data_IF_891985645866
#
_entry.id   IF_891985645866
#
_cell.length_a   1.000
_cell.length_b   1.000
_cell.length_c   1.000
_cell.angle_alpha   90.00
_cell.angle_beta   90.00
_cell.angle_gamma   90.00
#
_symmetry.space_group_name_H-M   'P 1'
#
loop_
_entity.id
_entity.type
_entity.pdbx_description
1 polymer ?
#
# COMPACT_ATOMS: atom_id res chain seq x y z
N UNK A 1 19.54 26.80 -7.87
CA UNK A 1 19.13 25.48 -8.73
C UNK A 1 20.46 24.98 -9.14
N UNK A 2 21.05 24.79 -9.55
CA UNK A 2 22.50 24.07 -10.31
C UNK A 2 23.35 23.39 -8.85
N UNK A 3 23.19 23.80 -8.13
CA UNK A 3 23.66 23.12 -6.80
C UNK A 3 22.72 21.80 -5.73
N UNK A 4 21.87 21.56 -6.24
CA UNK A 4 21.09 20.45 -6.01
C UNK A 4 20.48 19.29 -6.50
N UNK A 5 20.95 19.58 -8.36
CA UNK A 5 20.76 18.88 -8.76
C UNK A 5 21.45 17.55 -9.07
N UNK A 6 22.73 17.72 -8.79
CA UNK A 6 23.65 16.75 -9.06
C UNK A 6 23.35 15.58 -7.47
N UNK A 7 23.36 15.99 -6.48
CA UNK A 7 22.73 15.08 -5.09
C UNK A 7 21.59 14.68 -5.58
N UNK A 8 20.58 15.51 -6.06
CA UNK A 8 19.29 14.62 -6.06
C UNK A 8 19.23 13.36 -6.43
N UNK A 9 20.05 13.42 -8.12
CA UNK A 9 20.36 12.60 -8.86
C UNK A 9 21.22 11.45 -7.95
N UNK A 10 22.17 11.44 -7.61
CA UNK A 10 22.74 10.78 -7.09
C UNK A 10 22.12 9.77 -5.74
N UNK A 11 21.70 10.69 -4.91
CA UNK A 11 20.76 9.60 -4.35
C UNK A 11 19.16 9.04 -4.81
N UNK A 12 18.52 9.64 -6.01
CA UNK A 12 17.75 9.14 -6.47
C UNK A 12 17.88 7.86 -7.82
N UNK A 13 19.34 8.06 -8.27
CA UNK A 13 20.09 6.33 -8.88
C UNK A 13 20.31 5.57 -7.96
N UNK A 14 21.13 5.93 -6.49
CA UNK A 14 21.56 5.30 -5.22
C UNK A 14 20.19 4.51 -4.96
N UNK A 15 19.39 5.06 -4.60
CA UNK A 15 17.51 4.59 -4.14
C UNK A 15 17.19 3.49 -5.35
N UNK A 16 17.60 4.21 -6.75
CA UNK A 16 16.68 2.67 -7.74
C UNK A 16 17.78 1.66 -7.87
N UNK A 17 18.82 1.65 -7.48
CA UNK A 17 19.90 0.74 -7.26
C UNK A 17 20.18 -0.33 -6.38
N UNK A 18 19.47 -0.07 -5.06
CA UNK A 18 19.30 -0.41 -4.03
C UNK A 18 17.64 -1.12 -4.52
N UNK A 19 17.09 -0.23 -4.85
CA UNK A 19 15.67 -1.08 -4.77
C UNK A 19 16.09 -2.46 -6.08
N UNK A 20 16.51 -2.25 -7.46
CA UNK A 20 16.69 -3.35 -8.41
C UNK A 20 17.88 -4.60 -7.30
N UNK A 21 18.46 -4.13 -7.15
CA UNK A 21 19.13 -5.16 -6.36
C UNK A 21 18.75 -5.82 -4.70
N UNK A 22 17.63 -5.31 -4.39
CA UNK A 22 16.71 -6.13 -3.87
C UNK A 22 15.42 -6.96 -4.07
N UNK A 23 15.29 -6.84 -5.70
CA UNK A 23 14.52 -7.58 -6.18
C UNK A 23 15.32 -8.85 -6.16
N UNK A 24 15.82 -8.78 -6.58
CA UNK A 24 16.23 -10.48 -6.80
C UNK A 24 16.54 -11.16 -5.61
N UNK A 25 16.53 -10.74 -4.64
CA UNK A 25 16.90 -12.08 -3.35
C UNK A 25 15.26 -11.92 -3.00
N UNK A 26 14.58 -10.96 -3.19
CA UNK A 26 13.04 -11.08 -2.55
C UNK A 26 12.03 -11.78 -3.80
N UNK A 27 12.75 -12.18 -4.13
CA UNK A 27 11.68 -12.82 -5.40
C UNK A 27 12.31 -13.93 -6.03
N UNK A 28 13.59 -14.45 -5.82
CA UNK A 28 14.27 -15.85 -5.93
C UNK A 28 13.34 -16.81 -5.60
N UNK A 29 12.54 -16.34 -4.22
CA UNK A 29 12.13 -18.03 -3.85
C UNK A 29 10.81 -18.48 -4.86
N UNK A 30 10.50 -17.26 -5.42
CA UNK A 30 8.60 -17.67 -6.43
C UNK A 30 9.73 -17.93 -7.87
N UNK A 31 10.69 -17.29 -8.31
CA UNK A 31 11.53 -17.37 -9.50
C UNK A 31 11.68 -18.95 -9.38
N UNK A 32 12.37 -19.46 -8.47
CA UNK A 32 13.09 -20.95 -8.31
C UNK A 32 11.35 -21.78 -8.53
N UNK A 33 10.62 -21.52 -7.96
CA UNK A 33 9.32 -22.62 -7.86
C UNK A 33 8.75 -22.00 -9.53
N UNK A 34 8.52 -21.09 -9.98
CA UNK A 34 8.28 -21.22 -11.43
C UNK A 34 9.10 -21.82 -11.95
N UNK A 35 10.33 -21.88 -11.90
CA UNK A 35 11.68 -22.53 -13.34
C UNK A 35 11.71 -24.51 -12.29
N UNK A 36 10.86 -24.64 -11.22
CA UNK A 36 11.24 -25.99 -11.45
C UNK A 36 9.74 -26.11 -11.44
N UNK A 37 8.43 -25.81 -12.00
CA UNK A 37 7.58 -25.93 -12.37
C UNK A 37 7.28 -26.00 -14.06
N UNK A 38 8.69 -25.43 -14.49
CA UNK A 38 9.10 -25.87 -16.20
C UNK A 38 10.00 -26.53 -16.49
N UNK A 39 10.50 -27.26 -15.49
CA UNK A 39 11.10 -28.47 -15.67
C UNK A 39 12.54 -27.69 -15.67
N UNK A 40 12.88 -27.05 -15.12
CA UNK A 40 14.52 -26.37 -14.98
C UNK A 40 14.67 -27.16 -13.41
N UNK A 41 15.99 -27.31 -13.83
CA UNK A 41 16.83 -27.71 -12.78
C UNK A 41 17.19 -26.93 -11.72
N UNK A 42 16.73 -27.17 -10.02
CA UNK A 42 16.70 -26.41 -9.33
C UNK A 42 17.24 -26.67 -7.97
N UNK A 43 18.30 -26.02 -7.14
CA UNK A 43 18.90 -26.55 -5.75
C UNK A 43 18.74 -25.43 -4.64
N UNK A 44 18.06 -26.22 -3.50
CA UNK A 44 17.45 -27.16 -3.51
C UNK A 44 15.90 -27.36 -4.12
N UNK A 45 15.28 -28.61 -4.34
CA UNK A 45 14.26 -29.52 -4.90
C UNK A 45 13.73 -29.32 -4.05
N UNK A 46 12.49 -28.49 -4.32
CA UNK A 46 10.69 -28.42 -3.57
C UNK A 46 11.22 -27.06 -2.84
N UNK A 47 9.51 -26.66 -2.98
CA UNK A 47 9.13 -25.18 -2.61
C UNK A 47 9.70 -25.20 -0.98
N UNK A 48 9.26 -26.50 -0.35
CA UNK A 48 9.22 -26.35 1.29
C UNK A 48 10.70 -26.21 1.88
N UNK A 49 11.95 -26.57 1.21
CA UNK A 49 13.17 -26.74 1.31
C UNK A 49 13.52 -25.21 1.33
N UNK A 50 13.26 -24.54 0.17
CA UNK A 50 13.80 -23.13 -0.37
C UNK A 50 12.97 -22.26 0.60
N UNK A 51 11.89 -22.51 1.60
CA UNK A 51 11.53 -21.77 2.14
C UNK A 51 12.21 -21.25 3.68
N UNK A 52 12.90 -21.91 4.00
CA UNK A 52 13.87 -21.79 5.39
C UNK A 52 14.99 -21.32 4.94
N UNK A 53 15.01 -21.32 4.08
CA UNK A 53 16.88 -20.75 3.62
C UNK A 53 16.62 -19.33 3.44
N UNK A 54 18.19 -18.84 3.05
CA UNK A 54 18.71 -17.63 3.13
C UNK A 54 18.42 -17.20 1.56
N UNK A 55 18.15 -16.27 1.27
CA UNK A 55 17.28 -15.60 -0.17
C UNK A 55 18.65 -15.73 -0.60
N UNK A 56 20.07 -14.77 -0.10
CA UNK A 56 20.49 -15.09 -1.03
C UNK A 56 21.47 -16.06 -1.11
N UNK A 57 22.16 -16.70 -0.37
CA UNK A 57 22.46 -18.19 -0.57
C UNK A 57 21.83 -19.05 -1.38
N UNK A 58 20.20 -18.96 -1.76
CA UNK A 58 19.51 -19.38 -3.09
C UNK A 58 19.82 -18.05 -4.48
N UNK A 59 20.10 -17.24 -4.94
CA UNK A 59 20.68 -16.28 -5.72
C UNK A 59 22.22 -16.94 -5.86
N UNK A 60 23.15 -16.87 -5.26
CA UNK A 60 24.54 -17.49 -5.47
C UNK A 60 24.72 -19.30 -6.00
N UNK A 61 23.44 -20.02 -5.61
CA UNK A 61 23.33 -21.46 -6.24
C UNK A 61 22.56 -21.68 -7.51
N UNK A 62 21.23 -19.96 -7.64
CA UNK A 62 20.81 -20.90 -8.56
C UNK A 62 20.68 -19.53 -9.88
N UNK A 63 22.05 -18.73 -10.01
CA UNK A 63 22.33 -17.64 -11.20
C UNK A 63 21.33 -17.70 -12.25
N UNK A 64 21.32 -18.50 -13.00
CA UNK A 64 20.33 -18.58 -13.72
C UNK A 64 19.18 -18.00 -13.70
N UNK A 65 18.34 -18.16 -12.20
CA UNK A 65 17.19 -17.56 -12.14
C UNK A 65 16.92 -15.90 -11.70
N UNK A 66 17.98 -15.11 -12.07
CA UNK A 66 18.07 -14.17 -11.51
C UNK A 66 17.42 -12.77 -12.18
N UNK A 67 17.46 -13.28 -13.57
CA UNK A 67 16.27 -12.65 -15.34
C UNK A 67 15.15 -12.79 -14.56
N UNK A 68 14.52 -14.23 -14.05
CA UNK A 68 13.69 -14.13 -13.96
C UNK A 68 12.43 -13.22 -12.48
N UNK A 69 13.51 -13.25 -12.07
CA UNK A 69 13.52 -12.43 -10.61
C UNK A 69 12.25 -11.32 -10.50
N UNK A 70 12.82 -10.61 -12.25
CA UNK A 70 12.54 -9.73 -12.92
C UNK A 70 10.92 -9.48 -13.50
N UNK A 71 11.10 -10.54 -13.79
CA UNK A 71 10.00 -11.37 -15.09
C UNK A 71 8.49 -11.93 -14.16
N UNK A 72 8.57 -12.00 -12.97
CA UNK A 72 7.32 -12.48 -12.16
C UNK A 72 5.54 -11.94 -12.48
N UNK A 73 4.62 -12.10 -13.02
CA UNK A 73 3.33 -11.79 -13.19
C UNK A 73 2.76 -10.77 -11.76
N UNK A 74 3.58 -11.64 -10.96
CA UNK A 74 2.94 -11.22 -9.23
C UNK A 74 4.22 -11.33 -8.29
N UNK A 75 4.88 -10.47 -8.37
CA UNK A 75 6.11 -10.40 -7.32
C UNK A 75 5.81 -9.81 -5.98
N UNK A 76 6.92 -10.47 -5.13
CA UNK A 76 6.77 -9.50 -3.78
C UNK A 76 6.84 -8.87 -3.93
N UNK A 77 8.24 -8.33 -4.04
CA UNK A 77 9.18 -6.85 -4.68
C UNK A 77 8.52 -6.44 -6.01
N UNK A 78 7.76 -5.65 -6.56
CA UNK A 78 7.75 -5.22 -8.30
C UNK A 78 9.12 -4.47 -8.23
N UNK A 79 9.89 -5.10 -9.54
CA UNK A 79 10.84 -3.97 -9.96
C UNK A 79 10.56 -2.86 -10.35
N UNK A 80 11.25 -1.51 -10.10
CA UNK A 80 10.88 0.23 -10.24
C UNK A 80 10.27 0.14 -11.60
N UNK A 81 10.73 -0.67 -12.94
CA UNK A 81 9.89 -0.61 -14.27
C UNK A 81 8.56 -1.40 -14.31
N UNK A 82 8.55 -2.55 -13.46
CA UNK A 82 7.10 -3.28 -13.68
C UNK A 82 6.28 -2.17 -12.47
N UNK A 83 6.46 -1.36 -11.50
CA UNK A 83 5.55 -0.70 -10.79
C UNK A 83 5.14 0.67 -12.24
N UNK A 84 6.04 1.27 -12.56
CA UNK A 84 6.14 2.67 -14.02
C UNK A 84 5.27 1.97 -14.37
N UNK A 85 5.39 0.70 -15.43
CA UNK A 85 4.67 0.01 -16.47
C UNK A 85 2.71 0.01 -15.85
N UNK A 86 3.14 -0.44 -14.93
CA UNK A 86 1.43 -0.76 -14.23
C UNK A 86 0.53 0.30 -13.84
N UNK A 87 1.44 1.18 -13.44
CA UNK A 87 0.78 2.68 -13.02
C UNK A 87 0.45 3.39 -14.48
N UNK A 88 1.40 2.95 -15.50
CA UNK A 88 0.75 3.59 -16.67
C UNK A 88 -0.33 2.72 -17.41
N UNK A 89 -0.10 1.71 -16.97
CA UNK A 89 -1.48 1.00 -17.71
C UNK A 89 -2.64 1.15 -17.20
N UNK A 90 -2.28 1.08 -15.41
CA UNK A 90 -3.68 1.28 -14.75
C UNK A 90 -4.35 2.74 -14.60
N UNK A 91 -3.22 3.50 -15.02
CA UNK A 91 -3.92 5.14 -14.68
C UNK A 91 -4.54 5.50 -16.18
N UNK A 92 -4.09 5.38 -17.30
CA UNK A 92 -3.97 5.73 -18.79
C UNK A 92 -4.44 4.76 -19.64
N UNK A 93 -4.00 3.50 -19.48
CA UNK A 93 -4.44 2.85 -21.05
C UNK A 93 -6.46 1.70 -20.43
N UNK A 94 -6.31 1.72 -19.05
CA UNK A 94 -7.85 1.38 -18.53
C UNK A 94 -9.00 2.05 -18.67
N UNK A 95 -9.72 1.89 -19.28
CA UNK A 95 -11.12 2.86 -18.92
C UNK A 95 -11.30 3.04 -17.11
N UNK A 96 -11.59 4.52 -17.55
CA UNK A 96 -11.75 4.41 -16.02
C UNK A 96 -12.78 4.58 -15.45
N UNK A 97 -13.80 3.61 -15.88
CA UNK A 97 -14.87 2.81 -15.20
C UNK A 97 -14.33 1.28 -15.04
N UNK A 98 -13.23 1.11 -15.37
CA UNK A 98 -13.00 -0.49 -14.99
C UNK A 98 -12.28 -0.64 -13.40
N UNK A 99 -13.20 -2.15 -13.16
CA UNK A 99 -12.33 -2.22 -11.55
C UNK A 99 -11.32 -2.52 -11.41
N UNK A 100 -9.95 -2.36 -12.48
CA UNK A 100 -9.33 -2.58 -12.57
C UNK A 100 -8.18 -1.33 -12.70
N UNK A 101 -8.62 -0.06 -13.17
CA UNK A 101 -8.45 1.22 -13.04
C UNK A 101 -7.76 1.87 -11.77
N UNK A 102 -6.61 2.41 -11.51
CA UNK A 102 -6.12 2.97 -10.23
C UNK A 102 -6.97 4.42 -10.14
N UNK A 103 -7.19 5.31 -11.38
CA UNK A 103 -8.19 6.12 -11.49
C UNK A 103 -9.64 5.87 -10.57
N UNK A 104 -10.61 4.05 -11.09
CA UNK A 104 -11.53 4.38 -10.26
C UNK A 104 -11.28 4.11 -9.37
N UNK A 105 -10.51 3.51 -8.43
CA UNK A 105 -9.84 2.99 -6.90
C UNK A 105 -10.02 4.65 -6.03
N UNK A 106 -9.48 5.49 -6.60
CA UNK A 106 -8.69 6.99 -6.27
C UNK A 106 -10.18 7.38 -6.11
N UNK A 107 -11.24 7.75 -7.16
CA UNK A 107 -12.09 8.28 -6.89
C UNK A 107 -13.38 7.61 -5.95
N UNK A 108 -13.12 6.29 -5.53
CA UNK A 108 -13.90 5.67 -4.50
C UNK A 108 -13.39 6.07 -3.56
N UNK A 109 -12.07 6.27 -3.39
CA UNK A 109 -11.49 6.53 -1.66
C UNK A 109 -11.71 8.67 -1.71
N UNK A 110 -11.83 8.96 -2.69
CA UNK A 110 -11.58 10.75 -2.41
C UNK A 110 -13.08 10.94 -2.44
N UNK A 111 -14.17 10.01 -2.83
CA UNK A 111 -15.50 10.63 -2.99
C UNK A 111 -16.20 10.25 -1.60
N UNK A 112 -15.83 8.65 -1.04
CA UNK A 112 -15.71 8.56 0.44
C UNK A 112 -15.69 9.45 1.49
N UNK A 113 -13.98 9.89 1.21
CA UNK A 113 -13.36 10.37 2.06
C UNK A 113 -14.24 12.57 1.92
N UNK A 114 -14.58 12.22 1.00
CA UNK A 114 -15.41 14.11 0.84
C UNK A 114 -17.17 13.45 1.55
N UNK A 115 -17.33 12.87 1.00
CA UNK A 115 -18.40 12.81 1.55
C UNK A 115 -18.36 12.93 3.20
N UNK A 116 -17.77 11.98 3.92
CA UNK A 116 -17.39 11.55 5.25
C UNK A 116 -16.97 12.95 5.83
N UNK A 117 -15.90 14.25 5.08
CA UNK A 117 -16.22 15.40 5.15
C UNK A 117 -16.88 16.32 5.65
N UNK A 118 -17.85 15.92 4.75
CA UNK A 118 -19.06 17.31 4.02
C UNK A 118 -19.92 16.62 5.25
N UNK A 119 -20.19 16.03 5.61
CA UNK A 119 -21.11 15.28 6.73
C UNK A 119 -20.39 15.44 7.97
N UNK A 120 -19.33 15.00 8.31
CA UNK A 120 -18.03 16.04 9.50
C UNK A 120 -18.43 17.78 9.69
N UNK A 121 -17.58 18.06 8.61
CA UNK A 121 -17.84 19.44 8.91
C UNK A 121 -19.37 20.20 9.04
N UNK A 122 -20.25 19.52 8.59
CA UNK A 122 -21.50 19.92 8.95
C UNK A 122 -22.42 19.95 10.25
N UNK A 123 -22.06 18.53 10.81
CA UNK A 123 -22.27 18.22 12.13
C UNK A 123 -21.61 19.00 13.10
N UNK A 124 -20.00 19.02 12.89
CA UNK A 124 -19.00 19.87 13.75
C UNK A 124 -19.59 21.38 13.85
N UNK A 125 -20.29 21.97 12.54
CA UNK A 125 -20.52 23.61 12.59
C UNK A 125 -22.02 23.42 13.66
N UNK A 126 -22.67 22.72 13.42
CA UNK A 126 -23.81 22.26 14.03
C UNK A 126 -23.71 22.53 15.39
N UNK A 127 -22.83 21.62 15.88
CA UNK A 127 -22.31 21.50 17.35
C UNK A 127 -22.03 22.22 17.42
N UNK A 128 -20.57 23.03 16.70
CA UNK A 128 -20.18 24.51 17.49
C UNK A 128 -21.14 25.43 18.34
N UNK A 129 -22.03 25.90 16.94
CA UNK A 129 -23.54 26.98 17.27
C UNK A 129 -24.30 26.19 18.16
N UNK A 130 -24.24 24.96 18.75
CA UNK A 130 -24.91 24.51 19.81
C UNK A 130 -24.47 24.87 21.01
N UNK A 131 -23.25 24.86 21.27
CA UNK A 131 -22.49 24.86 22.19
C UNK A 131 -22.40 26.58 22.55
N UNK A 132 -21.98 27.11 21.37
CA UNK A 132 -21.85 28.63 21.29
C UNK A 132 -22.94 29.54 22.11
N UNK A 133 -24.19 29.00 21.32
CA UNK A 133 -25.43 30.00 21.59
C UNK A 133 -26.13 29.00 22.75
N UNK A 134 -25.60 27.97 23.41
CA UNK A 134 -26.69 27.17 24.76
C UNK A 134 -25.48 26.77 25.91
N UNK A 135 -25.57 27.53 26.75
CA UNK A 135 -24.53 27.29 27.55
C UNK A 135 -25.11 25.77 28.82
N UNK A 136 -26.18 25.45 28.55
CA UNK A 136 -26.04 23.97 28.55
C UNK A 136 -25.52 22.98 28.08
N UNK A 137 -25.55 23.31 26.48
CA UNK A 137 -24.77 22.44 25.28
C UNK A 137 -23.08 22.84 26.13
N UNK A 138 -23.17 24.01 26.07
CA UNK A 138 -21.22 23.95 26.11
C UNK A 138 -21.08 22.90 27.57
N UNK A 139 -21.59 23.30 29.20
CA UNK A 139 -21.59 22.36 30.11
C UNK A 139 -21.60 21.02 29.95
N UNK A 140 -22.22 20.39 29.05
CA UNK A 140 -22.47 19.21 28.91
C UNK A 140 -21.57 18.74 27.93
N UNK A 141 -21.52 18.63 27.11
CA UNK A 141 -20.90 18.55 25.25
C UNK A 141 -19.32 18.13 25.53
N UNK A 142 -19.10 19.81 25.63
CA UNK A 142 -17.38 19.84 25.93
C UNK A 142 -16.95 18.96 26.71
N UNK A 143 -17.13 18.47 27.81
CA UNK A 143 -16.27 17.22 28.11
C UNK A 143 -16.49 16.18 27.50
N UNK A 144 -17.41 15.72 27.25
CA UNK A 144 -17.20 14.40 26.40
C UNK A 144 -16.54 14.64 25.04
N UNK A 145 -16.71 15.55 24.01
CA UNK A 145 -15.81 16.47 23.36
C UNK A 145 -14.33 16.28 23.28
N UNK A 146 -13.73 16.76 24.61
CA UNK A 146 -12.43 16.31 25.17
C UNK A 146 -12.06 15.17 25.33
N UNK A 147 -13.07 14.25 25.88
CA UNK A 147 -12.81 12.84 26.43
C UNK A 147 -12.41 12.23 24.62
N UNK A 148 -13.43 12.55 23.84
CA UNK A 148 -13.75 11.51 22.74
C UNK A 148 -12.25 11.77 22.02
N UNK A 149 -11.46 12.65 22.30
CA UNK A 149 -9.94 13.15 21.49
C UNK A 149 -9.17 12.29 21.71
N UNK A 150 -9.09 11.50 23.00
CA UNK A 150 -8.39 10.82 23.68
C UNK A 150 -8.38 9.37 22.99
N UNK A 151 -9.20 9.23 22.16
CA UNK A 151 -9.79 7.26 21.76
C UNK A 151 -8.99 7.53 20.62
N UNK A 152 -7.78 6.29 20.36
CA UNK A 152 -7.29 6.36 19.06
C UNK A 152 -8.04 6.17 17.89
N UNK A 153 -7.91 6.78 16.72
CA UNK A 153 -8.52 6.40 15.42
C UNK A 153 -8.53 4.84 15.43
N UNK A 154 -7.56 4.15 15.73
CA UNK A 154 -6.81 2.51 14.92
C UNK A 154 -8.24 1.90 16.34
N UNK A 155 -8.81 2.06 17.08
CA UNK A 155 -9.53 1.76 18.27
C UNK A 155 -10.57 1.54 17.83
N UNK A 156 -11.33 2.60 17.08
CA UNK A 156 -12.82 3.26 16.64
C UNK A 156 -13.30 2.02 15.07
N UNK A 157 -12.37 2.25 14.55
CA UNK A 157 -12.34 1.23 13.44
C UNK A 157 -12.72 -0.40 13.41
N UNK A 158 -12.58 -1.16 14.28
CA UNK A 158 -12.91 -2.62 14.11
C UNK A 158 -14.55 -2.20 15.08
N UNK A 159 -14.70 -1.20 16.28
CA UNK A 159 -16.13 -0.69 17.01
C UNK A 159 -17.21 -0.83 15.67
N UNK A 160 -16.59 0.48 14.29
CA UNK A 160 -17.72 0.69 13.80
C UNK A 160 -18.22 -0.21 12.53
N UNK A 161 -17.16 -1.18 12.45
CA UNK A 161 -17.71 -2.43 11.30
C UNK A 161 -18.38 -3.39 12.49
N UNK A 162 -17.97 -3.67 13.39
CA UNK A 162 -18.84 -4.62 14.29
C UNK A 162 -20.44 -4.01 14.53
N UNK A 163 -20.56 -2.68 14.75
CA UNK A 163 -21.85 -2.19 14.79
C UNK A 163 -22.85 -2.35 13.54
N UNK A 164 -22.06 -2.14 12.39
CA UNK A 164 -22.95 -2.03 11.01
C UNK A 164 -22.75 -3.36 10.71
N UNK A 165 -22.00 -4.60 10.90
CA UNK A 165 -22.33 -6.16 10.84
C UNK A 165 -23.48 -6.02 11.71
N UNK A 166 -23.99 -5.36 12.41
CA UNK A 166 -25.04 -6.40 13.19
C UNK A 166 -26.45 -5.78 13.02
N UNK A 167 -26.54 -4.33 12.05
CA UNK A 167 -27.49 -4.06 11.55
C UNK A 167 -28.32 -4.80 9.87
N UNK A 168 -27.37 -5.58 9.52
CA UNK A 168 -28.02 -5.86 8.71
C UNK A 168 -27.81 -6.97 8.34
#
# INVERSE_FOLDING_TARGET
>A
MRRSFFPIIVVISGLLAIWYAAVVPMNIKMALTAAERSGIAVAPVGAKERRDRSAMLLVVQNTFAVKETFALERPRLPAPHQVAAELWNSTVNKKITSKRSLVFHGWITLSSTLLGFAIGTGLGILLAIGIVYNRAMDMSVMPWAIASQTIPILAIAPMIIVVFNSVG
#
